data_IF_538040888663
#
_entry.id   IF_538040888663
#
_cell.length_a   1.000
_cell.length_b   1.000
_cell.length_c   1.000
_cell.angle_alpha   90.00
_cell.angle_beta   90.00
_cell.angle_gamma   90.00
#
_symmetry.space_group_name_H-M   'P 1'
#
loop_
_entity.id
_entity.type
_entity.pdbx_description
1 polymer ?
#
# COMPACT_ATOMS: atom_id res chain seq x y z
N UNK A 1 -12.87 -19.33 7.40
CA UNK A 1 -13.12 -17.90 6.52
C UNK A 1 -14.36 -17.13 7.91
N UNK A 2 -15.16 -18.13 7.95
CA UNK A 2 -16.57 -17.15 9.29
C UNK A 2 -15.89 -16.68 10.19
N UNK A 3 -14.51 -17.71 11.02
CA UNK A 3 -14.10 -17.24 12.22
C UNK A 3 -12.48 -16.13 11.55
N UNK A 4 -12.38 -15.84 10.44
CA UNK A 4 -11.13 -15.23 10.23
C UNK A 4 -11.73 -13.84 9.69
N UNK A 5 -13.21 -13.41 8.99
CA UNK A 5 -13.64 -12.35 9.11
C UNK A 5 -14.33 -11.75 10.96
N UNK A 6 -14.50 -12.52 11.34
CA UNK A 6 -15.00 -12.23 12.82
C UNK A 6 -13.51 -11.46 13.44
N UNK A 7 -12.37 -12.31 13.21
CA UNK A 7 -11.33 -11.38 13.79
C UNK A 7 -10.51 -10.26 13.26
N UNK A 8 -11.03 -10.02 12.02
CA UNK A 8 -10.46 -9.06 11.08
C UNK A 8 -11.17 -7.91 10.92
N UNK A 9 -12.83 -7.95 11.35
CA UNK A 9 -13.85 -6.96 11.06
C UNK A 9 -14.56 -6.45 12.66
N UNK A 10 -14.72 -7.96 13.31
CA UNK A 10 -15.65 -7.98 14.37
C UNK A 10 -15.03 -6.97 15.69
N UNK A 11 -15.24 -5.89 15.70
CA UNK A 11 -14.66 -4.83 16.85
C UNK A 11 -13.66 -4.08 16.64
N UNK A 12 -13.28 -4.45 15.47
CA UNK A 12 -12.09 -3.45 14.79
C UNK A 12 -12.48 -2.10 14.33
N UNK A 13 -12.00 -0.86 14.99
CA UNK A 13 -12.40 0.88 14.65
C UNK A 13 -11.26 1.30 13.96
N UNK A 14 -11.17 1.99 13.00
CA UNK A 14 -10.12 2.65 12.25
C UNK A 14 -9.81 3.84 13.30
N UNK A 15 -8.37 3.31 13.26
CA UNK A 15 -7.48 4.08 14.26
C UNK A 15 -7.50 5.82 13.82
N UNK A 16 -7.45 6.73 14.89
CA UNK A 16 -6.90 8.32 14.67
C UNK A 16 -6.09 8.32 13.02
N UNK A 17 -5.26 7.59 13.41
CA UNK A 17 -4.00 7.47 12.22
C UNK A 17 -4.86 7.42 10.49
N UNK A 18 -5.42 5.78 10.70
CA UNK A 18 -6.22 5.60 9.33
C UNK A 18 -7.31 6.75 8.78
N UNK A 19 -7.96 7.83 9.58
CA UNK A 19 -8.79 8.43 9.74
C UNK A 19 -7.76 9.74 8.97
N UNK A 20 -7.05 10.39 9.67
CA UNK A 20 -6.01 11.11 9.44
C UNK A 20 -5.49 11.40 7.58
N UNK A 21 -5.04 9.72 7.44
CA UNK A 21 -4.43 9.17 6.60
C UNK A 21 -5.49 9.23 5.19
N UNK A 22 -6.91 8.71 5.61
CA UNK A 22 -8.09 9.00 4.62
C UNK A 22 -7.99 10.50 4.52
N UNK A 23 -8.26 11.57 5.31
CA UNK A 23 -8.06 12.77 4.72
C UNK A 23 -7.02 13.25 4.18
N UNK A 24 -6.30 12.66 4.05
CA UNK A 24 -4.64 13.60 3.09
C UNK A 24 -5.15 13.20 1.78
N UNK A 25 -4.20 13.90 0.66
CA UNK A 25 -4.63 14.24 -0.83
C UNK A 25 -4.19 13.09 -1.28
N UNK A 26 -4.08 11.65 -0.83
CA UNK A 26 -3.07 10.77 -1.60
C UNK A 26 -4.52 10.09 -2.67
N UNK A 27 -4.14 10.15 -4.41
CA UNK A 27 -5.11 9.79 -4.96
C UNK A 27 -4.71 8.62 -5.28
N UNK A 28 -3.13 7.43 -4.74
CA UNK A 28 -3.38 6.23 -5.38
C UNK A 28 -3.08 5.33 -3.56
N UNK A 29 -3.24 4.39 -3.48
CA UNK A 29 -2.93 3.83 -2.06
C UNK A 29 -3.10 2.52 -2.42
N UNK A 30 -1.87 1.73 -1.94
CA UNK A 30 -2.15 0.34 -1.64
C UNK A 30 -1.62 -0.26 -0.34
N UNK A 31 -2.06 -1.22 -0.35
CA UNK A 31 -2.49 -1.98 1.29
C UNK A 31 -2.47 -3.19 1.27
N UNK A 32 -1.75 -4.45 1.87
CA UNK A 32 -2.10 -5.96 2.19
C UNK A 32 -2.61 -5.84 3.39
N UNK A 33 -3.03 -4.76 3.90
CA UNK A 33 -4.51 -5.17 4.57
C UNK A 33 -5.87 -6.18 4.04
N UNK A 34 -6.98 -7.14 5.00
CA UNK A 34 -7.69 -7.42 4.23
C UNK A 34 -9.19 -6.29 5.17
N UNK A 35 -8.91 -5.45 5.61
CA UNK A 35 -10.01 -5.23 5.96
C UNK A 35 -10.13 -3.61 5.74
N UNK A 36 -11.28 -3.03 5.88
CA UNK A 36 -11.97 -2.36 5.20
C UNK A 36 -12.34 -1.16 5.92
N UNK A 37 -11.08 -0.47 6.80
CA UNK A 37 -10.98 0.39 7.69
C UNK A 37 -10.87 1.73 7.07
N UNK A 38 -9.83 1.60 5.92
CA UNK A 38 -9.14 2.64 5.10
C UNK A 38 -10.02 3.05 4.36
N UNK A 39 -10.77 2.15 3.38
CA UNK A 39 -11.84 2.71 2.51
C UNK A 39 -13.08 3.07 3.10
N UNK A 40 -13.42 2.90 4.44
CA UNK A 40 -14.75 3.31 5.12
C UNK A 40 -13.98 4.65 5.82
N UNK A 41 -12.97 4.62 5.96
CA UNK A 41 -12.18 6.37 6.38
C UNK A 41 -12.18 7.29 5.15
N UNK A 42 -12.17 6.86 4.23
CA UNK A 42 -12.03 7.57 2.70
C UNK A 42 -13.27 7.96 2.75
N UNK A 43 -14.39 7.16 2.92
CA UNK A 43 -15.71 7.41 2.45
C UNK A 43 -16.43 8.38 3.49
N UNK A 44 -15.45 8.35 4.82
CA UNK A 44 -16.50 8.97 6.10
C UNK A 44 -15.61 10.35 5.91
N UNK A 45 -14.40 10.69 5.17
CA UNK A 45 -13.90 12.05 4.75
C UNK A 45 -14.46 12.47 3.75
N UNK A 46 -15.61 11.83 2.72
CA UNK A 46 -16.33 12.67 1.73
C UNK A 46 -15.54 12.22 0.15
N UNK A 47 -14.92 11.30 0.23
CA UNK A 47 -13.79 10.67 -0.73
C UNK A 47 -14.75 9.03 -1.42
N UNK A 48 -14.90 8.93 -2.81
CA UNK A 48 -15.31 8.22 -3.54
C UNK A 48 -14.33 7.15 -4.26
N UNK A 49 -13.77 6.31 -3.27
CA UNK A 49 -12.47 5.31 -3.79
C UNK A 49 -13.10 4.26 -4.69
N UNK A 50 -12.26 4.35 -5.65
CA UNK A 50 -11.83 3.32 -6.39
C UNK A 50 -11.19 1.51 -6.20
N UNK A 51 -11.71 0.75 -6.04
CA UNK A 51 -11.08 -0.61 -5.51
C UNK A 51 -10.49 -1.30 -6.85
N UNK A 52 -9.15 -2.37 -6.54
CA UNK A 52 -8.91 -3.30 -7.01
C UNK A 52 -8.25 -3.68 -6.06
N UNK A 53 -9.31 -5.37 -6.23
CA UNK A 53 -8.71 -6.46 -5.50
C UNK A 53 -8.01 -7.34 -5.97
N UNK A 54 -7.04 -8.01 -5.48
CA UNK A 54 -6.01 -8.80 -5.69
C UNK A 54 -6.85 -10.17 -6.56
N UNK A 55 -6.50 -11.14 -7.65
CA UNK A 55 -6.86 -11.71 -7.95
C UNK A 55 -5.96 -13.34 -8.30
N UNK A 56 -6.19 -14.29 -7.48
CA UNK A 56 -5.06 -15.55 -7.51
C UNK A 56 -5.86 -16.37 -9.27
N UNK A 57 -6.57 -15.93 -9.75
CA UNK A 57 -7.01 -16.44 -10.87
C UNK A 57 -5.73 -15.88 -12.33
N UNK A 58 -5.22 -16.28 -12.72
CA UNK A 58 -4.33 -15.96 -13.94
C UNK A 58 -5.49 -15.38 -15.28
N UNK A 59 -6.54 -15.62 -15.23
CA UNK A 59 -7.55 -16.02 -16.43
C UNK A 59 -8.30 -14.21 -16.03
N UNK A 60 -8.17 -13.90 -14.75
CA UNK A 60 -9.04 -12.68 -14.80
C UNK A 60 -7.64 -11.31 -15.04
N UNK A 61 -8.04 -10.57 -15.81
CA UNK A 61 -7.11 -9.02 -15.74
C UNK A 61 -7.54 -8.02 -14.82
N UNK A 62 -6.28 -8.09 -13.95
CA UNK A 62 -5.70 -7.28 -13.26
C UNK A 62 -7.00 -5.60 -13.31
N UNK A 63 -7.70 -4.96 -12.62
CA UNK A 63 -8.39 -3.93 -12.74
C UNK A 63 -7.44 -3.21 -12.29
N UNK A 64 -7.90 -1.82 -13.63
CA UNK A 64 -6.99 -0.28 -13.41
C UNK A 64 -8.37 0.28 -13.74
N UNK A 65 -8.42 1.58 -12.80
CA UNK A 65 -9.12 2.84 -12.75
C UNK A 65 -9.97 3.26 -14.13
N UNK A 66 -11.09 3.23 -13.79
CA UNK A 66 -11.75 3.45 -14.92
C UNK A 66 -11.40 4.98 -15.49
N UNK A 67 -11.14 5.87 -14.86
CA UNK A 67 -10.53 7.50 -14.95
C UNK A 67 -9.36 7.92 -13.93
N UNK A 68 -8.28 8.56 -14.04
CA UNK A 68 -7.22 9.36 -13.60
C UNK A 68 -7.32 9.40 -12.40
N UNK A 69 -7.03 9.01 -11.52
CA UNK A 69 -7.47 8.36 -9.89
C UNK A 69 -7.11 10.32 -9.51
N UNK A 70 -8.01 11.23 -8.54
CA UNK A 70 -7.62 12.38 -7.52
C UNK A 70 -8.29 11.71 -6.34
N UNK A 71 -7.55 13.24 -5.68
CA UNK A 71 -7.38 13.06 -4.05
C UNK A 71 -9.09 13.11 -3.58
N UNK A 72 -10.25 13.55 -4.51
CA UNK A 72 -11.35 12.87 -4.52
C UNK A 72 -11.73 11.74 -4.65
N UNK A 73 -11.44 10.97 -5.51
CA UNK A 73 -11.73 9.81 -5.87
C UNK A 73 -10.60 9.01 -6.17
N UNK A 74 -10.15 8.21 -4.95
CA UNK A 74 -8.67 8.03 -5.42
C UNK A 74 -8.51 6.30 -5.56
N UNK A 75 -7.68 5.96 -6.16
CA UNK A 75 -7.79 4.27 -6.34
C UNK A 75 -6.86 3.45 -5.25
N UNK A 76 -7.46 2.18 -4.42
CA UNK A 76 -7.27 1.53 -3.52
C UNK A 76 -7.15 0.44 -4.27
N UNK A 77 -5.76 0.10 -4.41
CA UNK A 77 -5.51 -1.13 -4.68
C UNK A 77 -4.85 -2.37 -3.29
N UNK A 78 -5.94 -3.51 -3.59
CA UNK A 78 -5.39 -4.33 -2.26
C UNK A 78 -5.13 -5.47 -2.59
N UNK A 79 -3.60 -5.97 -2.53
CA UNK A 79 -2.67 -6.97 -3.03
C UNK A 79 -2.97 -8.18 -2.33
N UNK A 80 -2.92 -8.20 -1.08
CA UNK A 80 -3.66 -9.26 -0.50
C UNK A 80 -5.01 -9.83 -0.10
N UNK A 81 -5.78 -9.52 -1.32
CA UNK A 81 -6.76 -9.48 -1.54
C UNK A 81 -8.32 -8.75 -0.40
N UNK A 82 -9.39 -9.11 0.09
CA UNK A 82 -10.10 -8.64 0.38
C UNK A 82 -11.20 -9.24 1.45
N UNK A 83 -11.43 -9.08 2.62
CA UNK A 83 -12.26 -10.15 3.33
C UNK A 83 -13.35 -10.65 2.79
N UNK A 84 -14.17 -9.57 2.27
CA UNK A 84 -15.36 -9.68 1.43
C UNK A 84 -14.94 -10.55 0.98
N UNK A 85 -13.75 -10.65 -0.27
CA UNK A 85 -13.44 -11.56 -1.74
C UNK A 85 -12.80 -12.94 -0.98
N UNK A 86 -13.31 -13.42 -0.26
CA UNK A 86 -12.29 -14.82 0.65
C UNK A 86 -11.17 -15.23 0.03
N UNK A 87 -11.49 -15.84 -1.47
CA UNK A 87 -10.87 -16.36 -2.70
C UNK A 87 -9.88 -15.81 -2.91
N UNK A 88 -9.68 -14.05 -2.87
CA UNK A 88 -8.48 -13.01 -2.96
C UNK A 88 -7.56 -13.41 -1.99
N UNK A 89 -7.53 -13.77 -1.00
CA UNK A 89 -7.09 -13.43 0.10
C UNK A 89 -5.57 -14.53 0.27
N UNK A 90 -4.44 -13.28 0.56
CA UNK A 90 -3.24 -14.36 0.27
C UNK A 90 -2.57 -14.32 1.93
N UNK A 91 -3.15 -15.71 2.96
CA UNK A 91 -2.63 -15.99 3.98
C UNK A 91 -2.08 -17.10 4.16
N UNK A 92 -2.20 -18.19 3.84
CA UNK A 92 -1.51 -19.57 3.88
C UNK A 92 -0.05 -19.64 3.08
N UNK A 93 0.97 -20.23 3.29
CA UNK A 93 2.05 -20.33 2.48
C UNK A 93 1.94 -20.50 0.79
N UNK A 94 1.26 -21.46 0.87
CA UNK A 94 0.48 -21.94 -0.28
C UNK A 94 0.15 -20.40 -1.20
N UNK A 95 -0.89 -20.28 -0.46
CA UNK A 95 -1.07 -18.76 -1.26
C UNK A 95 -0.01 -17.39 -1.81
N UNK A 96 0.42 -17.60 -0.37
CA UNK A 96 1.75 -16.83 -1.01
C UNK A 96 2.84 -16.92 -1.92
N UNK A 97 3.24 -18.24 -1.90
CA UNK A 97 3.94 -19.03 -3.20
C UNK A 97 3.01 -18.66 -4.44
N UNK A 98 1.87 -18.86 -4.71
CA UNK A 98 1.17 -18.57 -5.51
C UNK A 98 0.87 -16.85 -6.17
N UNK A 99 0.85 -16.29 -5.35
CA UNK A 99 1.23 -14.70 -4.95
C UNK A 99 2.71 -14.33 -5.65
N UNK A 100 3.17 -14.60 -5.08
CA UNK A 100 5.22 -14.69 -5.77
C UNK A 100 5.47 -15.30 -7.67
N UNK A 101 4.62 -16.53 -7.69
CA UNK A 101 4.86 -16.57 -8.88
C UNK A 101 3.50 -15.57 -10.09
N UNK A 102 2.53 -14.90 -9.08
CA UNK A 102 1.42 -14.30 -10.07
C UNK A 102 2.35 -13.00 -10.50
N UNK A 103 3.20 -12.53 -9.57
CA UNK A 103 4.44 -11.11 -9.43
C UNK A 103 5.10 -11.09 -10.69
N UNK A 104 5.41 -12.30 -11.44
CA UNK A 104 6.00 -12.52 -12.76
C UNK A 104 4.87 -12.74 -14.15
N UNK A 105 3.87 -12.63 -13.83
CA UNK A 105 2.70 -12.37 -15.31
C UNK A 105 3.11 -11.01 -15.98
N UNK A 106 2.88 -10.93 -17.05
CA UNK A 106 2.68 -9.80 -18.02
C UNK A 106 1.35 -9.13 -17.91
N UNK A 107 0.97 -8.18 -18.29
CA UNK A 107 -0.02 -7.58 -18.45
C UNK A 107 -0.85 -8.13 -19.11
N UNK A 108 -2.06 -8.43 -19.24
CA UNK A 108 -2.92 -7.54 -18.35
C UNK A 108 -3.14 -8.10 -16.65
N UNK A 109 -2.73 -9.45 -16.78
CA UNK A 109 -2.65 -10.45 -15.60
C UNK A 109 -1.83 -10.07 -14.67
N UNK A 110 -0.66 -9.17 -15.18
CA UNK A 110 0.38 -8.77 -13.83
C UNK A 110 -0.64 -7.89 -12.50
N UNK A 111 -0.15 -8.82 -11.43
CA UNK A 111 -1.28 -8.35 -10.15
C UNK A 111 -1.24 -7.09 -9.29
N UNK A 112 0.01 -6.35 -9.70
CA UNK A 112 -0.24 -4.67 -9.71
C UNK A 112 -1.17 -4.30 -11.22
N UNK A 113 -1.68 -3.01 -10.88
CA UNK A 113 -2.54 -2.38 -11.85
C UNK A 113 -1.37 -1.56 -12.75
N UNK A 114 -1.38 -1.53 -14.15
CA UNK A 114 -0.61 -0.52 -15.09
C UNK A 114 -0.77 0.80 -14.23
N UNK A 115 -1.68 1.40 -13.60
CA UNK A 115 -1.57 3.26 -13.34
C UNK A 115 -0.52 3.15 -12.27
N UNK A 116 -0.54 2.19 -11.12
CA UNK A 116 0.47 1.68 -10.15
C UNK A 116 2.03 1.73 -10.82
N UNK A 117 2.30 1.05 -11.49
CA UNK A 117 3.42 0.70 -12.02
C UNK A 117 3.99 1.80 -13.02
N UNK A 118 2.87 2.29 -13.82
CA UNK A 118 3.38 3.85 -14.59
C UNK A 118 3.81 4.95 -13.07
N UNK A 119 3.01 4.72 -12.43
CA UNK A 119 2.90 6.34 -11.32
C UNK A 119 4.48 6.07 -10.44
N UNK A 120 4.07 4.87 -10.02
CA UNK A 120 5.69 4.40 -8.71
C UNK A 120 6.78 4.29 -9.52
N UNK A 121 6.99 4.84 -10.81
CA UNK A 121 7.95 5.01 -11.81
C UNK A 121 8.23 6.56 -11.72
N UNK A 122 7.24 7.11 -11.15
CA UNK A 122 7.62 8.97 -11.27
C UNK A 122 7.44 9.89 -10.02
N UNK A 123 6.46 9.10 -9.05
CA UNK A 123 6.06 9.66 -8.23
C UNK A 123 6.84 9.35 -6.93
N UNK A 124 6.92 10.27 -5.76
CA UNK A 124 7.59 9.90 -4.23
C UNK A 124 6.19 9.40 -3.68
N UNK A 125 6.42 7.86 -3.09
CA UNK A 125 5.84 7.11 -2.60
C UNK A 125 6.53 7.32 -1.04
N UNK A 126 5.34 6.97 -0.17
CA UNK A 126 5.55 6.72 1.34
C UNK A 126 5.24 5.39 1.69
N UNK A 127 5.53 4.89 2.67
CA UNK A 127 5.62 3.67 3.21
C UNK A 127 5.44 3.81 4.90
N UNK A 128 4.15 3.55 5.28
CA UNK A 128 3.94 3.43 6.06
C UNK A 128 2.74 2.17 7.08
N UNK A 129 3.36 1.95 8.32
CA UNK A 129 3.33 0.34 8.82
C UNK A 129 3.76 -0.92 7.98
N UNK A 130 4.79 -0.91 7.62
CA UNK A 130 5.24 -1.94 7.31
C UNK A 130 7.08 -1.75 7.99
N UNK A 131 7.58 -2.66 8.14
CA UNK A 131 8.63 -2.55 8.39
C UNK A 131 9.25 -3.08 7.19
N UNK A 132 11.00 -2.46 6.56
CA UNK A 132 11.38 -3.04 5.29
C UNK A 132 11.98 -4.45 5.57
N UNK A 133 12.32 -5.27 6.47
CA UNK A 133 12.20 -6.88 6.59
C UNK A 133 11.30 -7.41 6.11
N UNK A 134 9.80 -6.76 6.02
CA UNK A 134 8.94 -7.67 5.50
C UNK A 134 9.29 -7.85 4.19
N UNK A 135 9.41 -9.58 3.67
CA UNK A 135 9.81 -10.13 2.33
C UNK A 135 8.40 -9.49 1.45
N UNK A 136 6.88 -8.92 1.46
CA UNK A 136 6.23 -8.39 0.79
C UNK A 136 6.36 -7.50 0.57
N UNK A 137 7.22 -6.57 0.87
CA UNK A 137 7.60 -5.22 0.46
C UNK A 137 8.85 -5.41 -0.56
N UNK A 138 9.70 -5.97 -0.18
CA UNK A 138 11.00 -6.12 -1.00
C UNK A 138 10.44 -7.13 -2.25
N UNK A 139 9.33 -8.04 -2.30
CA UNK A 139 8.95 -8.24 -3.84
C UNK A 139 8.17 -7.42 -4.62
N UNK A 140 7.23 -6.59 -3.67
CA UNK A 140 6.71 -5.22 -4.29
C UNK A 140 7.86 -4.34 -5.11
N UNK A 141 8.99 -3.93 -4.59
CA UNK A 141 9.65 -2.96 -4.92
C UNK A 141 10.51 -3.57 -5.82
N UNK A 142 10.66 -5.19 -6.05
CA UNK A 142 11.82 -6.07 -7.19
C UNK A 142 10.74 -6.09 -8.30
N UNK A 143 9.16 -6.04 -8.12
CA UNK A 143 8.62 -5.90 -9.48
C UNK A 143 8.15 -5.30 -9.77
N UNK A 144 8.11 -4.44 -9.08
CA UNK A 144 7.87 -2.23 -9.81
C UNK A 144 9.23 -2.18 -9.90
N UNK A 145 10.08 -2.28 -9.62
CA UNK A 145 11.63 -1.78 -10.29
C UNK A 145 12.28 -2.44 -11.26
N UNK A 146 11.92 -3.67 -12.29
CA UNK A 146 12.26 -4.69 -12.99
C UNK A 146 12.40 -3.58 -14.06
N UNK A 147 13.90 -3.34 -14.69
CA UNK A 147 14.05 -1.95 -15.67
C UNK A 147 13.90 -1.05 -15.86
N UNK A 148 13.58 -0.06 -14.44
CA UNK A 148 14.65 0.95 -14.18
C UNK A 148 15.70 1.20 -13.62
N UNK A 149 16.20 2.27 -14.44
CA UNK A 149 17.41 3.13 -14.19
C UNK A 149 17.52 3.36 -12.55
N UNK A 150 18.33 3.03 -11.81
CA UNK A 150 18.56 3.69 -10.80
C UNK A 150 18.52 5.84 -10.48
N UNK A 151 18.98 6.20 -11.26
CA UNK A 151 18.97 7.64 -11.41
C UNK A 151 17.65 8.13 -11.56
N UNK A 152 16.66 7.51 -12.23
CA UNK A 152 15.18 7.90 -12.36
C UNK A 152 14.33 7.39 -11.24
N UNK A 153 14.70 7.03 -10.08
CA UNK A 153 13.90 6.67 -9.32
C UNK A 153 13.03 7.89 -8.54
N UNK A 154 12.41 8.00 -7.92
CA UNK A 154 11.21 9.27 -7.29
C UNK A 154 11.60 8.91 -5.72
N UNK A 155 11.70 9.74 -4.96
CA UNK A 155 11.74 9.54 -3.82
C UNK A 155 11.07 9.00 -2.95
N UNK A 156 11.64 7.98 -2.34
CA UNK A 156 10.81 7.00 -1.56
C UNK A 156 11.31 7.15 -0.43
N UNK A 157 9.92 6.94 0.75
CA UNK A 157 10.25 7.19 2.04
C UNK A 157 9.64 6.05 3.14
N UNK A 158 10.12 5.39 3.88
CA UNK A 158 9.64 4.74 4.49
C UNK A 158 9.59 5.14 5.93
N UNK A 159 8.52 4.64 6.82
CA UNK A 159 8.23 5.60 8.17
C UNK A 159 8.41 4.46 9.13
N UNK A 160 9.97 4.10 9.79
CA UNK A 160 10.22 2.82 10.37
C UNK A 160 10.67 3.36 11.99
N UNK A 161 10.02 2.99 13.07
CA UNK A 161 10.69 3.71 14.11
C UNK A 161 12.16 3.17 14.60
N UNK A 162 12.77 2.02 14.27
CA UNK A 162 13.85 0.97 14.36
C UNK A 162 14.09 0.36 13.23
N UNK A 163 14.71 0.88 12.41
CA UNK A 163 15.11 -0.18 11.42
C UNK A 163 16.48 -0.40 11.48
N UNK A 164 16.28 -1.77 11.21
CA UNK A 164 17.49 -2.30 11.29
C UNK A 164 18.76 -1.90 10.21
N UNK A 165 19.80 -2.00 10.95
CA UNK A 165 21.38 -1.42 10.95
C UNK A 165 21.70 -1.84 9.37
N UNK A 166 21.59 -3.12 9.19
CA UNK A 166 21.76 -3.35 8.00
C UNK A 166 20.80 -3.57 6.39
N UNK A 167 19.80 -3.33 7.02
CA UNK A 167 18.67 -3.04 5.81
C UNK A 167 18.99 -1.18 5.58
N UNK A 168 19.09 -0.78 6.48
CA UNK A 168 18.95 0.70 5.87
C UNK A 168 20.58 1.23 5.08
N UNK A 169 21.80 0.29 5.41
CA UNK A 169 22.91 0.45 4.66
C UNK A 169 22.78 -0.72 3.58
N UNK A 170 22.17 -1.15 3.46
CA UNK A 170 21.78 -1.82 1.62
C UNK A 170 20.78 -1.04 1.04
N UNK A 171 19.92 -0.50 1.47
CA UNK A 171 18.87 0.63 0.84
C UNK A 171 19.09 1.75 0.68
N UNK A 172 19.81 2.17 1.86
CA UNK A 172 19.86 3.80 1.74
C UNK A 172 21.49 4.30 1.17
N UNK A 173 22.29 3.54 1.80
CA UNK A 173 24.13 3.59 0.87
C UNK A 173 24.38 2.87 0.16
N UNK A 174 24.05 2.15 -0.57
CA UNK A 174 24.62 1.06 -1.76
C UNK A 174 23.78 1.72 -2.81
N UNK A 175 22.57 1.58 -2.64
CA UNK A 175 21.73 1.91 -3.68
C UNK A 175 20.56 3.27 -3.81
N UNK A 176 20.80 4.26 -2.68
CA UNK A 176 19.99 5.24 -2.69
C UNK A 176 18.36 4.98 -2.95
N UNK A 177 17.83 4.05 -2.33
CA UNK A 177 16.18 3.97 -3.18
C UNK A 177 15.40 4.36 -2.08
N UNK A 178 15.73 3.92 -1.05
CA UNK A 178 14.64 4.60 0.07
C UNK A 178 15.07 5.32 0.92
N UNK A 179 14.56 6.61 1.40
CA UNK A 179 15.19 7.15 2.69
C UNK A 179 14.19 6.64 4.38
N UNK A 180 14.94 6.36 4.98
CA UNK A 180 13.74 6.09 6.28
C UNK A 180 14.24 7.44 7.10
N UNK A 181 12.28 7.25 7.61
CA UNK A 181 12.32 8.32 8.38
C UNK A 181 12.40 7.68 9.91
N UNK A 182 12.97 7.86 11.47
CA UNK A 182 13.35 7.07 12.69
C UNK A 182 11.87 7.40 13.38
N UNK A 183 11.26 7.51 13.32
CA UNK A 183 9.38 7.96 13.49
C UNK A 183 8.38 6.84 13.57
N UNK A 184 7.94 6.61 14.51
CA UNK A 184 6.70 6.13 14.55
C UNK A 184 5.51 6.64 14.06
N UNK A 185 4.33 5.65 13.60
CA UNK A 185 3.42 6.21 12.69
C UNK A 185 2.91 7.37 13.74
N UNK A 186 2.40 7.30 14.86
CA UNK A 186 1.73 7.81 16.05
C UNK A 186 2.08 9.43 15.98
N UNK A 187 3.88 9.62 15.68
CA UNK A 187 4.31 10.88 15.88
C UNK A 187 3.90 11.40 14.65
N UNK A 188 4.63 10.78 13.32
CA UNK A 188 4.43 11.20 12.09
C UNK A 188 3.11 11.27 11.48
N UNK A 189 2.36 10.70 11.29
CA UNK A 189 0.88 11.25 10.98
C UNK A 189 0.20 12.00 11.14
N UNK A 190 0.59 12.71 12.47
CA UNK A 190 0.00 13.89 13.01
C UNK A 190 1.00 15.02 12.45
N UNK A 191 1.82 14.87 12.94
CA UNK A 191 2.90 15.92 12.17
C UNK A 191 2.35 16.12 10.48
N UNK A 192 2.71 15.15 9.99
CA UNK A 192 2.13 15.30 8.11
C UNK A 192 1.05 15.84 8.25
N UNK A 193 -0.07 15.22 8.58
CA UNK A 193 -1.58 16.20 8.52
C UNK A 193 -1.43 17.55 8.71
N UNK A 194 -0.78 17.86 9.99
CA UNK A 194 -0.87 19.28 10.18
C UNK A 194 -0.03 20.39 9.06
N UNK A 195 1.10 19.94 8.87
CA UNK A 195 1.77 19.99 7.67
C UNK A 195 0.85 20.92 6.67
N UNK A 196 0.14 19.86 5.95
CA UNK A 196 -0.16 19.87 5.13
C UNK A 196 -2.00 20.24 4.89
N UNK A 197 -3.25 20.02 5.76
CA UNK A 197 -4.33 20.37 6.50
C UNK A 197 -4.08 22.50 6.87
N UNK A 198 -3.21 22.55 7.84
CA UNK A 198 -3.22 23.64 8.21
C UNK A 198 -3.90 23.63 9.87
N UNK A 199 -4.21 22.34 10.30
CA UNK A 199 -5.12 22.01 11.20
C UNK A 199 -4.29 20.83 12.00
N UNK A 200 -5.20 21.06 12.69
CA UNK A 200 -4.37 19.45 14.38
C UNK A 200 -5.08 18.34 13.52
N UNK A 201 -4.55 17.26 13.54
CA UNK A 201 -5.05 15.91 13.77
C UNK A 201 -6.55 15.86 14.39
N UNK A 202 -7.65 15.14 13.76
CA UNK A 202 -8.97 14.82 14.76
C UNK A 202 -8.38 13.49 15.27
N UNK A 203 -8.77 13.70 16.71
CA UNK A 203 -8.64 12.83 17.60
C UNK A 203 -9.85 11.79 17.98
#
# INVERSE_FOLDING_TARGET
MKRIKEEVHANKIASPVVHALAALDFPLVMTTNYDQLFEQSLRAAGKDPQLCVYSPSAKNPTEDPTDDPTPLNPFVCKLHGDIDVPDSAVLTDEDYIQFVLRMSDKAPFHPVPETFLYRFKRWPTLFIGYSLIDYNLRLLFKAMRVNLDPALFPETYSIDPKPDQLIVRYWSDQRRYVRFVMQDVWSFVPALYELIKKTPMPV
#
